data_IF_181926122772
#
_entry.id   IF_181926122772
#
_cell.length_a   1.000
_cell.length_b   1.000
_cell.length_c   1.000
_cell.angle_alpha   90.00
_cell.angle_beta   90.00
_cell.angle_gamma   90.00
#
_symmetry.space_group_name_H-M   'P 1'
#
loop_
_entity.id
_entity.type
_entity.pdbx_description
1 polymer ?
#
# COMPACT_ATOMS: atom_id res chain seq x y z
N UNK A 1 43.63 -17.65 -0.02
CA UNK A 1 42.90 -16.73 -0.82
C UNK A 1 41.05 -16.67 -0.70
N UNK A 2 40.93 -17.49 0.61
CA UNK A 2 39.45 -17.32 1.02
C UNK A 2 39.42 -16.58 2.20
N UNK A 3 40.54 -16.42 3.29
CA UNK A 3 40.66 -15.41 4.25
C UNK A 3 40.86 -13.69 3.79
N UNK A 4 41.08 -13.81 2.50
CA UNK A 4 41.21 -12.25 2.00
C UNK A 4 40.18 -12.01 1.69
N UNK A 5 39.46 -13.05 0.47
CA UNK A 5 37.79 -12.96 0.23
C UNK A 5 37.05 -12.45 0.73
N UNK A 6 37.03 -13.07 1.99
CA UNK A 6 35.98 -13.08 3.73
C UNK A 6 36.37 -11.83 4.38
N UNK A 7 37.71 -10.89 4.37
CA UNK A 7 37.85 -9.97 4.79
C UNK A 7 37.24 -8.51 3.84
N UNK A 8 37.40 -8.54 2.80
CA UNK A 8 36.75 -8.27 1.51
C UNK A 8 35.29 -8.23 1.98
N UNK A 9 35.11 -9.32 1.82
CA UNK A 9 33.45 -9.30 1.45
C UNK A 9 32.37 -9.80 2.41
N UNK A 10 33.06 -10.36 3.50
CA UNK A 10 32.78 -11.04 4.99
C UNK A 10 31.72 -9.64 5.46
N UNK A 11 32.67 -8.67 5.97
CA UNK A 11 31.74 -6.78 6.25
C UNK A 11 30.39 -6.82 5.69
N UNK A 12 30.45 -7.00 4.52
CA UNK A 12 29.24 -6.47 3.45
C UNK A 12 27.93 -7.68 3.87
N UNK A 13 28.67 -9.03 4.19
CA UNK A 13 27.57 -9.70 4.11
C UNK A 13 27.36 -9.54 5.85
N UNK A 14 27.78 -9.98 6.34
CA UNK A 14 27.43 -9.32 8.19
C UNK A 14 26.65 -7.95 8.06
N UNK A 15 27.08 -6.95 7.43
CA UNK A 15 25.73 -6.15 7.27
C UNK A 15 24.79 -5.74 6.80
N UNK A 16 24.48 -6.55 5.35
CA UNK A 16 23.02 -6.96 5.27
C UNK A 16 22.32 -8.02 5.75
N UNK A 17 22.99 -8.89 6.49
CA UNK A 17 22.71 -9.67 7.54
C UNK A 17 21.88 -9.36 8.72
N UNK A 18 22.59 -8.12 9.25
CA UNK A 18 22.59 -6.78 10.38
C UNK A 18 20.76 -6.35 10.17
N UNK A 19 21.32 -6.03 8.66
CA UNK A 19 20.12 -5.09 8.41
C UNK A 19 18.96 -5.95 8.11
N UNK A 20 18.91 -6.72 7.72
CA UNK A 20 17.88 -7.78 7.59
C UNK A 20 17.46 -8.33 9.01
N UNK A 21 18.35 -8.95 10.15
CA UNK A 21 17.79 -9.00 10.97
C UNK A 21 16.62 -7.87 12.12
N UNK A 22 17.53 -6.54 11.33
CA UNK A 22 16.75 -5.16 12.51
C UNK A 22 15.15 -5.26 11.75
N UNK A 23 15.07 -5.22 10.41
CA UNK A 23 13.85 -5.42 9.38
C UNK A 23 12.89 -6.34 10.61
N UNK A 24 13.11 -7.79 10.38
CA UNK A 24 12.35 -8.68 11.14
C UNK A 24 12.18 -8.50 12.39
N UNK A 25 13.32 -7.94 13.01
CA UNK A 25 12.95 -7.81 14.42
C UNK A 25 12.22 -6.33 15.27
N UNK A 26 12.05 -5.45 14.03
CA UNK A 26 11.54 -4.14 14.68
C UNK A 26 10.29 -4.15 14.99
N UNK A 27 9.86 -3.68 15.96
CA UNK A 27 8.48 -3.59 16.61
C UNK A 27 7.58 -3.19 15.27
N UNK A 28 6.33 -3.83 15.66
CA UNK A 28 5.20 -3.56 14.64
C UNK A 28 4.26 -2.52 15.21
N UNK A 29 4.58 -1.93 16.58
CA UNK A 29 4.04 -1.01 17.28
C UNK A 29 3.64 -0.01 16.56
N UNK A 30 2.56 0.20 16.34
CA UNK A 30 1.91 1.92 15.84
C UNK A 30 2.10 2.72 16.86
N UNK A 31 2.81 4.10 17.00
CA UNK A 31 2.93 4.89 18.09
C UNK A 31 2.11 6.26 17.07
N UNK A 32 1.42 6.30 17.42
CA UNK A 32 0.27 7.95 17.01
C UNK A 32 0.78 9.18 17.76
N UNK A 33 0.83 10.17 16.48
CA UNK A 33 1.22 11.31 16.29
C UNK A 33 0.21 12.34 15.45
N UNK A 34 -1.24 12.88 16.20
CA UNK A 34 -2.08 12.96 15.78
C UNK A 34 -1.51 14.76 14.51
N UNK A 35 -0.61 15.20 14.61
CA UNK A 35 0.02 16.44 13.84
C UNK A 35 0.26 15.58 12.68
N UNK A 36 1.32 14.59 12.71
CA UNK A 36 1.74 13.56 11.60
C UNK A 36 1.51 12.71 10.84
N UNK A 37 -0.33 12.64 11.62
CA UNK A 37 -1.68 11.97 10.85
C UNK A 37 -2.23 12.96 10.06
N UNK A 38 -2.61 13.97 10.83
CA UNK A 38 -2.76 15.24 9.97
C UNK A 38 -2.37 15.42 8.88
N UNK A 39 -0.84 15.52 8.98
CA UNK A 39 -0.17 15.86 7.96
C UNK A 39 -0.15 14.93 6.25
N UNK A 40 -0.15 13.83 6.97
CA UNK A 40 -0.13 12.50 6.17
C UNK A 40 -1.69 12.38 5.53
N UNK A 41 -2.38 12.92 6.07
CA UNK A 41 -3.69 12.52 5.23
C UNK A 41 -4.24 14.10 4.52
N UNK A 42 -3.15 15.06 5.06
CA UNK A 42 -4.14 16.12 4.01
C UNK A 42 -2.39 16.46 2.90
N UNK A 43 -1.52 15.28 2.85
CA UNK A 43 -0.25 15.31 1.58
C UNK A 43 -0.80 15.07 0.70
N UNK A 44 -1.78 14.15 0.52
CA UNK A 44 -2.11 13.82 -1.04
C UNK A 44 -0.84 13.36 -1.88
N UNK A 45 0.35 13.02 -1.14
CA UNK A 45 1.25 12.53 -1.65
C UNK A 45 1.72 11.16 -2.54
N UNK A 46 2.49 10.53 -2.82
CA UNK A 46 2.53 9.60 -3.82
C UNK A 46 3.30 8.20 -2.84
N UNK A 47 3.51 8.66 -1.30
CA UNK A 47 3.74 8.34 -0.44
C UNK A 47 2.53 8.12 0.70
N UNK A 48 1.89 9.20 0.85
CA UNK A 48 0.49 9.16 1.46
C UNK A 48 -0.42 7.98 1.12
N UNK A 49 -0.38 7.35 -0.59
CA UNK A 49 -1.25 6.65 -0.77
C UNK A 49 -0.62 5.54 -0.80
N UNK A 50 0.78 5.05 -1.10
CA UNK A 50 1.18 3.63 -1.24
C UNK A 50 2.10 3.33 0.09
N UNK A 51 2.30 4.14 1.20
CA UNK A 51 3.08 3.38 1.99
C UNK A 51 2.01 3.00 3.29
N UNK A 52 2.03 1.79 3.81
CA UNK A 52 1.42 1.70 4.78
C UNK A 52 1.08 1.57 6.10
N UNK A 53 2.26 2.39 6.63
CA UNK A 53 2.53 2.97 7.95
C UNK A 53 2.14 4.04 8.10
N UNK A 54 2.37 5.20 7.26
CA UNK A 54 1.09 6.28 7.10
C UNK A 54 -0.34 6.23 7.69
N UNK A 55 -0.72 5.82 6.06
CA UNK A 55 -2.13 5.00 6.33
C UNK A 55 -2.84 4.32 7.51
N UNK A 56 -2.12 3.39 8.25
CA UNK A 56 -1.88 2.44 9.32
C UNK A 56 -1.81 3.31 10.60
N UNK A 57 -1.11 3.98 10.81
CA UNK A 57 -0.70 5.07 12.01
C UNK A 57 -2.51 5.75 11.47
N UNK A 58 -2.80 6.44 10.88
CA UNK A 58 -4.18 7.44 11.42
C UNK A 58 -5.21 7.01 11.29
N UNK A 59 -5.42 5.98 10.51
CA UNK A 59 -6.97 4.93 10.55
C UNK A 59 -6.59 3.91 11.84
N UNK A 60 -5.67 3.63 12.31
CA UNK A 60 -5.30 2.99 14.12
C UNK A 60 -5.72 4.57 14.93
N UNK A 61 -5.49 5.28 15.09
CA UNK A 61 -5.49 6.17 15.85
C UNK A 61 -6.76 6.52 16.72
N UNK A 62 -6.74 6.05 18.11
CA UNK A 62 -8.33 5.83 19.05
C UNK A 62 -8.52 7.04 19.58
N UNK A 63 -7.76 8.44 19.11
CA UNK A 63 -8.30 9.85 19.84
C UNK A 63 -9.27 10.43 18.21
N UNK A 64 -8.47 10.10 17.12
CA UNK A 64 -9.00 11.25 15.90
C UNK A 64 -9.48 9.83 14.70
N UNK A 65 -10.96 10.35 14.65
CA UNK A 65 -11.43 8.51 13.78
C UNK A 65 -10.97 10.03 12.04
N UNK A 66 -10.13 9.48 11.94
CA UNK A 66 -9.64 9.63 9.88
C UNK A 66 -10.44 8.28 8.88
N UNK A 67 -11.34 8.76 8.15
CA UNK A 67 -11.83 8.22 7.06
C UNK A 67 -11.59 8.15 5.57
N UNK A 68 -11.14 7.35 5.45
CA UNK A 68 -10.13 7.13 4.04
C UNK A 68 -10.84 8.03 2.65
N UNK A 69 -10.79 8.80 2.25
CA UNK A 69 -11.42 9.33 0.86
C UNK A 69 -10.47 9.16 -0.05
N UNK A 70 -11.33 8.01 -1.17
CA UNK A 70 -10.75 7.16 -1.86
C UNK A 70 -11.02 8.30 -3.43
N UNK A 71 -9.91 8.20 -4.51
CA UNK A 71 -10.37 9.02 -5.65
C UNK A 71 -9.19 9.68 -6.62
N UNK A 72 -8.74 10.54 -7.24
CA UNK A 72 -7.36 10.71 -8.02
C UNK A 72 -7.21 12.14 -7.79
N UNK A 73 -7.12 13.15 -8.50
CA UNK A 73 -6.93 14.24 -8.82
C UNK A 73 -7.75 15.15 -7.98
N UNK A 74 -9.40 14.94 -7.19
CA UNK A 74 -10.17 15.95 -7.20
C UNK A 74 -9.52 16.14 -5.59
N UNK A 75 -9.05 15.70 -4.87
CA UNK A 75 -7.83 16.23 -3.26
C UNK A 75 -7.13 17.32 -3.48
N UNK A 76 -6.62 17.18 -4.68
CA UNK A 76 -5.86 17.78 -4.66
C UNK A 76 -6.00 19.74 -4.87
N UNK A 77 -6.77 19.90 -5.28
CA UNK A 77 -7.08 21.61 -4.67
C UNK A 77 -7.84 22.37 -4.10
N UNK A 78 -7.30 22.20 -2.85
CA UNK A 78 -8.11 23.03 -1.57
C UNK A 78 -8.66 24.84 -2.00
N UNK A 79 -9.36 24.49 -1.20
CA UNK A 79 -10.27 25.96 -0.82
C UNK A 79 -11.31 26.33 0.05
N UNK A 80 -11.88 27.23 0.68
CA UNK A 80 -12.77 27.37 1.56
C UNK A 80 -13.82 26.60 1.52
N UNK A 81 -14.61 25.31 0.65
CA UNK A 81 -14.88 24.49 1.25
C UNK A 81 -14.58 23.06 1.25
N UNK A 82 -13.45 22.84 0.69
CA UNK A 82 -12.85 21.20 0.94
C UNK A 82 -13.25 20.89 2.01
N UNK A 83 -13.21 19.49 1.85
CA UNK A 83 -13.94 18.84 3.05
C UNK A 83 -12.68 18.38 4.01
N UNK A 84 -11.42 18.76 4.04
CA UNK A 84 -10.15 18.84 4.92
C UNK A 84 -10.44 20.16 5.44
N UNK A 85 -10.66 21.31 5.26
CA UNK A 85 -10.47 22.54 5.28
C UNK A 85 -12.20 22.32 6.32
N UNK A 86 -13.13 22.23 5.94
CA UNK A 86 -13.97 22.07 6.54
C UNK A 86 -14.35 21.16 8.01
N UNK A 87 -13.53 20.10 7.36
CA UNK A 87 -13.37 19.66 9.00
C UNK A 87 -12.65 20.02 10.12
N UNK A 88 -11.63 20.18 9.63
CA UNK A 88 -10.61 21.05 10.54
C UNK A 88 -11.21 22.40 11.14
N UNK A 89 -12.25 23.14 10.28
CA UNK A 89 -12.48 24.86 10.58
C UNK A 89 -13.80 24.67 12.01
N UNK A 90 -14.45 23.70 11.44
CA UNK A 90 -15.68 23.25 12.51
C UNK A 90 -15.37 21.80 13.44
N UNK A 91 -14.33 21.89 13.74
CA UNK A 91 -13.75 20.32 14.48
C UNK A 91 -14.73 19.47 14.53
N UNK A 92 -15.45 19.15 13.23
CA UNK A 92 -15.75 17.73 13.25
C UNK A 92 -15.19 16.52 13.50
N UNK A 93 -16.11 15.51 14.07
CA UNK A 93 -15.54 14.25 14.97
C UNK A 93 -15.12 13.54 14.10
N UNK A 94 -14.56 13.84 13.15
CA UNK A 94 -13.88 12.79 11.54
C UNK A 94 -12.65 14.23 11.36
N UNK A 95 -11.78 13.10 10.32
CA UNK A 95 -11.03 14.00 9.51
C UNK A 95 -10.59 13.21 8.19
N UNK A 96 -10.86 13.48 7.04
CA UNK A 96 -10.66 13.11 5.64
C UNK A 96 -9.29 12.41 5.91
N UNK A 97 -8.98 11.38 5.35
CA UNK A 97 -7.60 10.57 4.66
C UNK A 97 -7.92 10.43 3.50
N UNK A 98 -7.22 11.44 2.74
CA UNK A 98 -7.07 11.54 0.89
C UNK A 98 -6.24 10.70 0.80
N UNK A 99 -6.71 9.49 -0.18
CA UNK A 99 -6.31 8.36 -0.90
C UNK A 99 -6.54 8.89 -2.57
N UNK A 100 -5.63 9.06 -3.11
CA UNK A 100 -6.12 9.80 -4.60
C UNK A 100 -4.99 10.43 -5.13
N UNK A 101 -4.30 10.36 -6.28
CA UNK A 101 -3.54 11.24 -7.10
C UNK A 101 -3.91 10.94 -8.46
N UNK A 102 -3.39 12.24 -9.19
CA UNK A 102 -4.15 12.19 -10.66
C UNK A 102 -3.14 10.86 -11.27
N UNK A 103 -4.42 10.43 -11.78
CA UNK A 103 -4.53 9.01 -13.15
C UNK A 103 -4.45 7.91 -12.04
N UNK A 104 -4.69 8.05 -10.59
CA UNK A 104 -5.35 6.81 -10.02
C UNK A 104 -6.44 6.57 -10.40
N UNK A 105 -6.81 5.41 -10.25
CA UNK A 105 -8.28 4.68 -10.83
C UNK A 105 -8.76 3.70 -10.12
N UNK A 106 -9.57 3.31 -10.33
CA UNK A 106 -10.24 1.93 -9.35
C UNK A 106 -9.41 0.84 -9.01
N UNK A 107 -8.59 0.68 -10.04
CA UNK A 107 -7.39 -0.52 -9.64
C UNK A 107 -5.95 -0.04 -8.66
N UNK A 108 -5.68 0.64 -8.97
CA UNK A 108 -4.62 1.51 -7.65
C UNK A 108 -5.34 1.55 -6.23
N UNK A 109 -6.68 2.04 -6.44
CA UNK A 109 -7.61 1.79 -4.89
C UNK A 109 -7.41 0.05 -4.47
N UNK A 110 -7.99 -0.92 -5.25
CA UNK A 110 -7.97 -1.71 -4.98
C UNK A 110 -6.34 -2.64 -4.64
N UNK A 111 -5.31 -1.95 -4.77
CA UNK A 111 -4.42 -2.49 -4.19
C UNK A 111 -3.64 -1.81 -3.30
N UNK A 112 -4.01 -0.86 -3.21
CA UNK A 112 -3.94 0.37 -2.13
C UNK A 112 -4.73 0.16 -0.67
N UNK A 113 -6.17 -0.61 -0.72
CA UNK A 113 -6.95 -1.30 -0.04
C UNK A 113 -6.36 -2.49 0.69
N UNK A 114 -5.32 -3.12 0.04
CA UNK A 114 -4.90 -4.35 0.80
C UNK A 114 -3.68 -4.20 1.91
N UNK A 115 -3.32 -2.98 1.68
CA UNK A 115 -2.40 -2.73 2.81
C UNK A 115 -2.98 -2.38 4.00
N UNK A 116 -4.70 -2.27 4.32
CA UNK A 116 -5.17 -1.71 5.29
C UNK A 116 -6.29 -2.99 5.71
N UNK A 117 -6.82 -3.83 5.09
CA UNK A 117 -8.03 -4.16 5.17
C UNK A 117 -8.66 -4.41 6.63
N UNK A 118 -7.67 -4.66 7.74
CA UNK A 118 -8.31 -4.57 8.86
C UNK A 118 -8.73 -3.07 9.12
N UNK A 119 -8.09 -2.51 8.78
CA UNK A 119 -8.40 -0.95 9.55
C UNK A 119 -9.38 -0.22 8.60
N UNK A 120 -10.26 -0.82 7.29
CA UNK A 120 -11.09 -0.56 6.90
C UNK A 120 -12.56 -1.59 7.56
N UNK A 121 -12.08 -2.55 8.10
CA UNK A 121 -13.38 -3.44 8.74
C UNK A 121 -14.20 -3.04 9.37
N UNK A 122 -15.86 -2.97 8.81
CA UNK A 122 -16.75 -2.41 9.45
C UNK A 122 -16.62 -0.51 9.51
N UNK A 123 -15.76 0.11 8.94
CA UNK A 123 -15.63 1.77 8.66
C UNK A 123 -16.29 1.97 7.57
N UNK A 124 -16.81 3.84 7.85
CA UNK A 124 -17.17 4.24 6.43
C UNK A 124 -15.31 4.75 5.53
N UNK A 125 -16.25 4.82 4.72
CA UNK A 125 -15.29 5.30 3.89
C UNK A 125 -16.18 6.32 2.13
N UNK A 126 -15.34 7.33 2.02
CA UNK A 126 -15.82 8.23 0.57
C UNK A 126 -14.92 7.22 -0.51
N UNK A 127 -15.84 7.13 -1.67
CA UNK A 127 -15.43 6.45 -2.93
C UNK A 127 -15.99 7.15 -4.26
N UNK A 128 -14.57 8.28 -4.41
CA UNK A 128 -15.22 8.76 -6.03
C UNK A 128 -14.96 7.89 -6.87
N UNK A 129 -16.67 8.37 -7.91
CA UNK A 129 -16.72 8.03 -9.48
C UNK A 129 -16.46 8.61 -10.08
N UNK A 130 -15.48 9.14 -11.21
CA UNK A 130 -15.62 9.80 -12.09
C UNK A 130 -15.81 8.86 -13.45
N UNK A 131 -16.74 9.54 -14.10
CA UNK A 131 -16.73 8.93 -15.33
C UNK A 131 -15.59 9.22 -16.35
N UNK A 132 -15.10 9.99 -16.33
CA UNK A 132 -13.65 10.01 -17.07
C UNK A 132 -12.50 8.93 -16.83
N UNK A 133 -13.23 8.10 -15.68
CA UNK A 133 -12.01 7.10 -15.81
C UNK A 133 -12.17 5.81 -16.28
N UNK A 134 -13.70 5.62 -17.26
CA UNK A 134 -13.94 4.89 -17.92
C UNK A 134 -14.11 4.86 -19.59
N UNK A 135 -12.56 5.03 -19.84
CA UNK A 135 -11.99 5.05 -21.52
C UNK A 135 -12.37 3.69 -21.86
N UNK A 136 -12.13 3.89 -23.21
CA UNK A 136 -12.17 2.26 -23.86
C UNK A 136 -11.12 1.76 -23.76
N UNK A 137 -9.63 1.86 -23.79
CA UNK A 137 -8.50 1.94 -23.16
C UNK A 137 -8.41 1.60 -22.08
N UNK A 138 -7.81 0.84 -21.40
CA UNK A 138 -7.21 0.81 -19.96
C UNK A 138 -5.95 2.21 -19.72
N UNK A 139 -6.17 2.63 -18.64
CA UNK A 139 -5.18 3.27 -17.69
C UNK A 139 -4.04 3.26 -18.00
N UNK A 140 -2.87 4.29 -18.42
CA UNK A 140 -1.59 3.99 -18.89
C UNK A 140 -1.00 3.17 -17.57
N UNK A 141 -0.03 2.09 -17.87
CA UNK A 141 0.50 1.50 -16.82
C UNK A 141 1.67 2.27 -16.54
N UNK A 142 2.50 3.26 -16.96
CA UNK A 142 3.24 4.12 -15.96
C UNK A 142 2.67 4.83 -15.17
N UNK A 143 0.90 4.92 -15.55
CA UNK A 143 0.08 5.80 -14.10
C UNK A 143 0.02 4.98 -13.49
N UNK A 144 -0.10 3.62 -13.33
CA UNK A 144 -0.65 2.12 -12.38
C UNK A 144 1.24 2.21 -11.14
N UNK A 145 2.10 1.99 -11.89
CA UNK A 145 3.53 1.59 -11.64
C UNK A 145 3.64 2.53 -10.56
N UNK A 146 3.04 4.41 -10.75
CA UNK A 146 3.54 5.17 -10.18
C UNK A 146 2.98 5.22 -8.44
N UNK A 147 1.96 4.25 -8.84
CA UNK A 147 1.05 4.63 -7.40
C UNK A 147 1.36 3.15 -6.79
N UNK A 148 1.63 1.97 -7.31
CA UNK A 148 1.71 0.81 -7.22
C UNK A 148 3.12 0.60 -6.23
N UNK A 149 3.53 -0.57 -5.32
CA UNK A 149 4.76 -1.13 -4.76
C UNK A 149 4.50 -2.41 -4.31
N UNK A 150 5.52 -2.96 -3.46
CA UNK A 150 6.17 -4.33 -3.72
C UNK A 150 4.88 -4.75 -2.00
N UNK A 151 4.82 -3.82 -1.32
CA UNK A 151 3.90 -4.08 0.09
C UNK A 151 2.17 -4.19 -0.76
N UNK A 152 2.03 -3.59 -1.43
CA UNK A 152 0.56 -3.82 -2.22
C UNK A 152 0.45 -5.31 -2.78
N UNK A 153 1.53 -5.49 -3.42
CA UNK A 153 1.58 -7.15 -4.17
C UNK A 153 1.40 -8.57 -3.53
N UNK A 154 2.67 -7.73 -2.15
CA UNK A 154 2.17 -8.80 -1.16
C UNK A 154 1.38 -8.62 -0.38
N UNK A 155 0.18 -7.83 -0.15
CA UNK A 155 -0.67 -7.63 0.71
C UNK A 155 -1.90 -8.35 -0.32
N UNK A 156 -2.21 -8.02 -1.58
CA UNK A 156 -2.75 -8.58 -1.88
C UNK A 156 -2.24 -10.08 -2.31
N UNK A 157 -1.10 -10.87 -2.01
CA UNK A 157 -0.85 -11.99 -2.29
C UNK A 157 -1.75 -13.01 -1.16
N UNK A 158 -1.60 -12.14 -0.08
CA UNK A 158 -1.83 -13.07 1.30
C UNK A 158 -3.44 -13.04 1.60
N UNK A 159 -3.92 -11.74 1.38
CA UNK A 159 -5.39 -11.89 1.53
C UNK A 159 -6.51 -12.00 0.51
N UNK A 160 -5.72 -12.76 -0.88
CA UNK A 160 -6.35 -13.41 -1.83
C UNK A 160 -7.04 -14.63 -1.54
N UNK A 161 -8.35 -15.05 -1.88
CA UNK A 161 -8.81 -16.38 -1.77
C UNK A 161 -9.13 -16.74 -3.09
N UNK A 162 -8.41 -16.81 -3.83
CA UNK A 162 -8.48 -17.69 -4.82
C UNK A 162 -9.53 -17.62 -6.26
N UNK A 163 -10.40 -16.34 -5.70
CA UNK A 163 -11.96 -15.99 -5.99
C UNK A 163 -12.01 -15.08 -7.47
N UNK A 164 -12.74 -15.31 -7.66
CA UNK A 164 -13.04 -14.43 -9.38
C UNK A 164 -12.57 -13.15 -9.36
N UNK A 165 -12.41 -11.72 -8.07
CA UNK A 165 -11.81 -11.21 -8.16
C UNK A 165 -10.31 -10.95 -8.14
N UNK A 166 -9.68 -12.40 -7.42
CA UNK A 166 -8.33 -12.40 -7.13
C UNK A 166 -7.95 -12.99 -8.50
N UNK A 167 -8.45 -13.56 -9.33
CA UNK A 167 -8.00 -13.95 -10.84
C UNK A 167 -8.08 -12.62 -11.68
N UNK A 168 -9.55 -11.85 -11.47
CA UNK A 168 -9.53 -10.43 -12.53
C UNK A 168 -8.38 -9.26 -12.07
N UNK A 169 -7.76 -9.45 -10.92
CA UNK A 169 -6.97 -8.70 -10.30
C UNK A 169 -5.59 -8.87 -10.91
N UNK A 170 -5.35 -10.41 -10.22
CA UNK A 170 -3.83 -11.38 -11.29
C UNK A 170 -3.71 -10.56 -12.35
N UNK A 171 -4.87 -10.72 -13.64
CA UNK A 171 -5.15 -10.54 -14.81
C UNK A 171 -4.58 -9.39 -14.99
N UNK A 172 -5.15 -8.05 -14.56
CA UNK A 172 -4.72 -6.72 -14.94
C UNK A 172 -3.70 -6.51 -14.37
N UNK A 173 -3.50 -6.95 -12.82
CA UNK A 173 -1.55 -6.76 -12.74
C UNK A 173 -0.63 -7.42 -13.64
N UNK A 174 -0.95 -8.24 -14.29
CA UNK A 174 0.36 -8.72 -15.31
C UNK A 174 -0.02 -7.62 -16.58
N UNK A 175 -0.89 -7.65 -16.98
CA UNK A 175 -1.25 -6.70 -18.07
C UNK A 175 -0.40 -5.30 -17.77
N UNK A 176 -0.94 -4.45 -16.40
CA UNK A 176 0.24 -3.18 -16.16
C UNK A 176 1.43 -3.33 -15.40
N UNK A 177 1.93 -4.54 -15.23
CA UNK A 177 3.10 -4.85 -14.38
C UNK A 177 4.11 -6.10 -15.04
N UNK A 178 4.04 -5.84 -16.54
CA UNK A 178 4.69 -7.75 -17.31
C UNK A 178 5.84 -8.07 -16.19
N UNK A 179 6.66 -7.43 -15.65
CA UNK A 179 8.02 -7.74 -14.50
C UNK A 179 7.96 -7.42 -13.59
N UNK A 180 6.28 -7.82 -12.63
CA UNK A 180 6.15 -8.05 -11.44
C UNK A 180 6.71 -8.85 -10.61
N UNK A 181 7.38 -8.44 -9.52
CA UNK A 181 8.19 -9.69 -8.42
C UNK A 181 6.82 -10.60 -8.57
N UNK A 182 7.27 -11.52 -8.23
CA UNK A 182 6.67 -13.30 -7.78
C UNK A 182 5.52 -13.34 -8.85
N UNK A 183 6.13 -13.12 -9.98
CA UNK A 183 5.11 -13.78 -11.43
C UNK A 183 4.65 -14.44 -11.39
N UNK A 184 5.44 -15.76 -11.16
CA UNK A 184 4.97 -17.33 -11.10
C UNK A 184 3.70 -17.14 -10.08
N UNK A 185 3.63 -16.56 -9.25
CA UNK A 185 2.49 -16.91 -8.43
C UNK A 185 1.35 -15.85 -9.00
N UNK A 186 1.40 -14.80 -9.43
CA UNK A 186 0.73 -13.82 -9.69
C UNK A 186 -0.28 -15.03 -11.09
N UNK A 187 0.72 -15.19 -12.07
CA UNK A 187 0.43 -16.23 -13.31
C UNK A 187 -0.49 -17.21 -12.99
N UNK A 188 -0.25 -18.22 -12.18
CA UNK A 188 -0.98 -19.35 -11.30
C UNK A 188 -2.47 -18.65 -10.44
N UNK A 189 -2.41 -17.66 -10.25
CA UNK A 189 -4.04 -16.81 -9.52
C UNK A 189 -4.61 -16.31 -11.15
N UNK A 190 -3.58 -15.73 -12.39
CA UNK A 190 -4.63 -15.40 -13.10
C UNK A 190 -4.98 -16.26 -13.71
N UNK A 191 -4.46 -17.62 -13.81
CA UNK A 191 -5.17 -18.94 -14.38
C UNK A 191 -6.17 -19.51 -13.49
N UNK A 192 -6.38 -18.93 -12.24
CA UNK A 192 -7.36 -19.58 -11.14
C UNK A 192 -6.62 -21.15 -11.10
N UNK A 193 -5.40 -20.88 -11.10
CA UNK A 193 -4.72 -22.20 -10.38
C UNK A 193 -4.21 -22.12 -8.88
N UNK A 194 -4.41 -23.60 -8.50
CA UNK A 194 -4.46 -23.43 -6.98
C UNK A 194 -3.00 -23.29 -6.25
N UNK A 195 -2.42 -22.36 -5.49
CA UNK A 195 -1.34 -22.22 -4.79
C UNK A 195 -0.82 -23.22 -4.14
N UNK A 196 0.64 -23.48 -4.60
CA UNK A 196 0.94 -24.68 -3.48
C UNK A 196 1.79 -24.26 -1.87
N UNK A 197 1.94 -25.34 -1.43
CA UNK A 197 2.36 -24.89 0.10
C UNK A 197 4.11 -23.90 0.05
N UNK A 198 4.87 -23.96 -1.15
CA UNK A 198 6.01 -23.29 -1.32
C UNK A 198 5.71 -21.87 -1.75
N UNK A 199 4.66 -21.81 -2.46
CA UNK A 199 4.12 -20.30 -2.69
C UNK A 199 3.62 -19.67 -1.91
N UNK A 200 2.59 -20.13 -0.74
CA UNK A 200 2.02 -20.02 0.31
C UNK A 200 2.89 -19.25 1.45
N UNK A 201 3.85 -20.19 1.78
CA UNK A 201 5.56 -19.92 2.25
C UNK A 201 5.96 -18.51 2.17
N UNK A 202 6.31 -18.60 0.77
CA UNK A 202 6.90 -17.53 -0.18
C UNK A 202 6.05 -16.39 0.28
N UNK A 203 5.04 -16.40 -0.08
CA UNK A 203 3.94 -15.29 -0.09
C UNK A 203 4.33 -14.56 1.39
N UNK A 204 3.75 -15.38 2.61
CA UNK A 204 4.09 -15.48 3.93
C UNK A 204 5.00 -14.75 4.27
N UNK A 205 6.21 -14.64 3.75
CA UNK A 205 7.75 -14.57 4.17
C UNK A 205 8.12 -12.91 3.12
N UNK A 206 7.64 -12.71 2.35
CA UNK A 206 7.93 -11.77 1.26
C UNK A 206 6.50 -10.41 2.41
N UNK A 207 5.05 -11.05 2.47
CA UNK A 207 4.30 -10.13 3.42
C UNK A 207 4.81 -9.96 4.44
N UNK A 208 5.15 -10.33 5.40
CA UNK A 208 5.82 -10.11 6.83
C UNK A 208 7.03 -9.50 6.44
N UNK A 209 7.46 -9.59 6.05
CA UNK A 209 8.98 -9.05 5.56
C UNK A 209 8.89 -7.29 5.05
N UNK A 210 7.87 -7.18 3.91
CA UNK A 210 7.30 -5.49 3.26
C UNK A 210 6.54 -5.11 4.30
N UNK A 211 5.73 -5.75 5.29
CA UNK A 211 4.88 -5.03 6.39
C UNK A 211 5.98 -4.38 7.19
N UNK A 212 6.93 -5.08 7.60
CA UNK A 212 7.90 -4.51 8.90
C UNK A 212 9.33 -3.66 8.26
N UNK A 213 9.37 -3.77 6.72
CA UNK A 213 10.17 -2.29 6.15
C UNK A 213 9.04 -1.42 6.10
N UNK A 214 8.00 -1.54 5.53
CA UNK A 214 7.38 -0.37 5.69
C UNK A 214 6.96 0.57 6.79
N UNK A 215 6.70 -0.46 8.27
CA UNK A 215 7.10 -0.26 9.63
C UNK A 215 8.03 0.69 10.03
N UNK A 216 9.22 0.55 9.89
CA UNK A 216 10.29 1.04 9.86
C UNK A 216 10.84 2.30 9.38
N UNK A 217 10.45 2.08 7.85
CA UNK A 217 11.16 3.13 6.78
C UNK A 217 9.94 4.13 6.02
N UNK A 218 8.56 3.51 6.72
CA UNK A 218 7.55 4.62 5.75
C UNK A 218 7.26 5.17 6.90
N UNK A 219 7.78 5.97 8.12
CA UNK A 219 7.40 7.31 9.01
C UNK A 219 7.42 7.99 8.34
N UNK A 220 8.46 8.52 7.52
CA UNK A 220 8.46 9.68 6.64
C UNK A 220 8.05 10.18 5.51
#
# INVERSE_FOLDING_TARGET
>A
MLKRLWLIFGPIFIAGFLVLLLIFFYPSTTSHNLTEEKYSAASISTESFKERSQKVRALTDPNMRFIPFLGSSEWIRFDSVHPAVVAEKYHRPYRPYFLGQAGAASLNQYFGLQQILPEIENKQAVFVISPQWFTETDYEPAAFQRFFNSDQLTAFLENQSGDIAAKHAAIRLLKQNPNVALKGIVQKLSKGEELSEVDRVAIDIFARFNEKQSALFGQF
#
